data_IF_541006239021
#
_entry.id   IF_541006239021
#
_cell.length_a   1.000
_cell.length_b   1.000
_cell.length_c   1.000
_cell.angle_alpha   90.00
_cell.angle_beta   90.00
_cell.angle_gamma   90.00
#
_symmetry.space_group_name_H-M   'P 1'
#
loop_
_entity.id
_entity.type
_entity.pdbx_description
1 polymer ?
#
# COMPACT_ATOMS: atom_id res chain seq x y z
N UNK A 1 12.64 -6.01 -0.61
CA UNK A 1 12.92 -4.67 -0.06
C UNK A 1 11.82 -4.36 0.91
N UNK A 2 12.17 -4.31 2.19
CA UNK A 2 11.22 -3.96 3.22
C UNK A 2 10.94 -2.48 3.20
N UNK A 3 9.81 -2.11 3.79
CA UNK A 3 9.35 -0.75 4.02
C UNK A 3 8.42 -0.82 5.24
N UNK A 4 8.71 -0.09 6.31
CA UNK A 4 7.88 -0.02 7.53
C UNK A 4 7.06 1.28 7.48
N UNK A 5 5.78 1.22 7.83
CA UNK A 5 4.86 2.33 7.87
C UNK A 5 4.42 2.49 9.31
N UNK A 6 4.98 3.49 9.98
CA UNK A 6 4.48 3.96 11.26
C UNK A 6 3.34 4.94 10.98
N UNK A 7 2.31 4.91 11.82
CA UNK A 7 1.22 5.88 11.89
C UNK A 7 1.14 6.39 13.33
N UNK A 8 0.19 7.27 13.59
CA UNK A 8 -0.20 7.71 14.92
C UNK A 8 -0.85 6.55 15.69
N UNK A 9 -1.86 5.90 15.11
CA UNK A 9 -2.64 4.89 15.82
C UNK A 9 -1.83 3.60 16.06
N UNK A 10 -0.92 3.22 15.15
CA UNK A 10 -0.24 1.94 15.16
C UNK A 10 0.79 1.90 14.03
N UNK A 11 1.08 0.74 13.47
CA UNK A 11 2.09 0.57 12.43
C UNK A 11 1.87 -0.74 11.67
N UNK A 12 2.51 -0.84 10.52
CA UNK A 12 2.61 -2.04 9.71
C UNK A 12 3.95 -2.05 9.01
N UNK A 13 4.22 -3.14 8.32
CA UNK A 13 5.39 -3.27 7.49
C UNK A 13 4.91 -4.00 6.24
N UNK A 14 5.46 -3.61 5.10
CA UNK A 14 5.13 -4.15 3.81
C UNK A 14 6.46 -4.49 3.12
N UNK A 15 6.46 -5.54 2.29
CA UNK A 15 7.70 -5.99 1.64
C UNK A 15 7.53 -6.25 0.16
N UNK A 16 8.38 -5.60 -0.64
CA UNK A 16 8.19 -5.42 -2.05
C UNK A 16 9.39 -6.00 -2.79
N UNK A 17 9.04 -6.79 -3.78
CA UNK A 17 9.95 -7.57 -4.62
C UNK A 17 10.76 -6.61 -5.52
N UNK A 18 12.09 -6.63 -5.46
CA UNK A 18 12.98 -5.66 -6.11
C UNK A 18 13.10 -5.86 -7.63
N UNK A 19 12.28 -6.71 -8.25
CA UNK A 19 12.38 -6.98 -9.68
C UNK A 19 11.71 -5.84 -10.48
N UNK A 20 11.06 -4.92 -9.79
CA UNK A 20 10.13 -3.98 -10.36
C UNK A 20 10.68 -2.57 -10.27
N UNK A 21 10.61 -1.83 -11.38
CA UNK A 21 11.18 -0.50 -11.54
C UNK A 21 10.69 0.45 -10.44
N UNK A 22 9.39 0.41 -10.13
CA UNK A 22 8.77 1.18 -9.06
C UNK A 22 9.46 0.97 -7.71
N UNK A 23 9.83 -0.27 -7.32
CA UNK A 23 10.48 -0.55 -6.04
C UNK A 23 11.87 0.12 -6.05
N UNK A 24 12.63 -0.02 -7.15
CA UNK A 24 13.93 0.62 -7.31
C UNK A 24 13.81 2.15 -7.23
N UNK A 25 12.76 2.73 -7.84
CA UNK A 25 12.59 4.18 -7.95
C UNK A 25 12.05 4.77 -6.64
N UNK A 26 11.29 3.98 -5.89
CA UNK A 26 10.87 4.25 -4.53
C UNK A 26 12.08 4.37 -3.61
N UNK A 27 13.22 3.77 -3.93
CA UNK A 27 14.40 3.80 -3.08
C UNK A 27 14.93 5.23 -2.94
N UNK A 28 14.58 6.14 -3.86
CA UNK A 28 14.94 7.54 -3.82
C UNK A 28 14.03 8.36 -2.91
N UNK A 29 12.88 7.79 -2.53
CA UNK A 29 11.78 8.52 -1.91
C UNK A 29 11.39 7.89 -0.58
N UNK A 30 12.30 7.24 0.14
CA UNK A 30 12.04 6.65 1.46
C UNK A 30 13.19 7.12 2.37
N UNK A 31 12.94 7.45 3.65
CA UNK A 31 11.62 7.58 4.26
C UNK A 31 10.81 8.73 3.66
N UNK A 32 9.48 8.66 3.81
CA UNK A 32 8.58 9.74 3.43
C UNK A 32 7.35 9.72 4.32
N UNK A 33 6.55 10.78 4.32
CA UNK A 33 5.33 10.86 5.11
C UNK A 33 4.14 11.08 4.19
N UNK A 34 2.91 10.91 4.69
CA UNK A 34 1.72 11.15 3.91
C UNK A 34 0.47 11.22 4.78
N UNK A 35 -0.60 11.77 4.21
CA UNK A 35 -1.96 11.66 4.73
C UNK A 35 -2.37 10.21 4.48
N UNK A 36 -2.92 9.57 5.50
CA UNK A 36 -3.48 8.24 5.41
C UNK A 36 -4.92 8.43 4.94
N UNK A 37 -5.18 8.24 3.65
CA UNK A 37 -6.54 8.29 3.11
C UNK A 37 -7.16 6.90 3.27
N UNK A 38 -8.48 6.82 3.34
CA UNK A 38 -9.23 5.58 3.61
C UNK A 38 -10.32 5.42 2.53
N UNK A 39 -10.72 4.19 2.19
CA UNK A 39 -11.88 3.98 1.33
C UNK A 39 -12.49 2.66 1.75
N UNK A 40 -13.54 2.71 2.57
CA UNK A 40 -14.23 1.55 3.09
C UNK A 40 -13.36 0.78 4.06
N UNK A 41 -12.54 -0.14 3.55
CA UNK A 41 -11.73 -1.10 4.30
C UNK A 41 -10.36 -1.28 3.65
N UNK A 42 -9.88 -0.22 2.99
CA UNK A 42 -8.51 -0.10 2.51
C UNK A 42 -7.98 1.28 2.91
N UNK A 43 -6.65 1.41 2.89
CA UNK A 43 -5.93 2.65 3.17
C UNK A 43 -5.00 2.89 1.99
N UNK A 44 -4.81 4.13 1.59
CA UNK A 44 -3.92 4.51 0.51
C UNK A 44 -3.37 5.90 0.83
N UNK A 45 -2.34 6.33 0.12
CA UNK A 45 -1.72 7.62 0.38
C UNK A 45 -1.05 8.11 -0.89
N UNK A 46 -0.87 9.43 -1.03
CA UNK A 46 -0.41 10.05 -2.25
C UNK A 46 1.12 9.98 -2.32
N UNK A 47 1.64 8.87 -2.83
CA UNK A 47 3.07 8.66 -2.93
C UNK A 47 3.77 9.75 -3.74
N UNK A 48 5.04 10.03 -3.43
CA UNK A 48 5.86 10.98 -4.16
C UNK A 48 6.42 10.41 -5.47
N UNK A 49 6.36 9.08 -5.67
CA UNK A 49 6.79 8.44 -6.91
C UNK A 49 5.69 8.63 -7.96
N UNK A 50 6.07 8.50 -9.23
CA UNK A 50 5.19 8.48 -10.37
C UNK A 50 5.77 7.50 -11.39
N UNK A 51 5.18 6.31 -11.47
CA UNK A 51 5.40 5.28 -12.48
C UNK A 51 4.00 4.74 -12.79
N UNK A 52 3.75 4.31 -14.04
CA UNK A 52 2.47 3.70 -14.43
C UNK A 52 2.63 2.33 -15.10
N UNK A 53 3.87 1.91 -15.38
CA UNK A 53 4.20 0.56 -15.84
C UNK A 53 3.87 -0.41 -14.69
N UNK A 54 3.44 -1.64 -14.98
CA UNK A 54 2.96 -2.62 -14.01
C UNK A 54 3.36 -4.03 -14.44
N UNK A 55 4.37 -4.61 -13.79
CA UNK A 55 4.90 -5.88 -14.29
C UNK A 55 3.98 -7.08 -13.97
N UNK A 56 3.23 -7.06 -12.86
CA UNK A 56 2.34 -8.16 -12.45
C UNK A 56 0.96 -7.62 -12.05
N UNK A 57 0.11 -7.16 -12.99
CA UNK A 57 -1.24 -6.69 -12.71
C UNK A 57 -2.18 -7.82 -12.28
N UNK A 58 -3.17 -7.50 -11.45
CA UNK A 58 -4.30 -8.36 -11.07
C UNK A 58 -5.57 -7.50 -11.02
N UNK A 59 -6.73 -8.12 -10.83
CA UNK A 59 -8.02 -7.44 -10.67
C UNK A 59 -8.74 -7.84 -9.37
N UNK A 60 -8.04 -8.56 -8.48
CA UNK A 60 -8.40 -9.04 -7.16
C UNK A 60 -7.10 -9.50 -6.48
N UNK A 61 -7.08 -9.48 -5.16
CA UNK A 61 -5.92 -9.81 -4.33
C UNK A 61 -6.38 -10.61 -3.10
N UNK A 62 -5.47 -10.90 -2.18
CA UNK A 62 -5.80 -11.38 -0.85
C UNK A 62 -5.95 -10.23 0.14
N UNK A 63 -6.33 -10.57 1.36
CA UNK A 63 -6.53 -9.63 2.47
C UNK A 63 -5.16 -9.18 3.05
N UNK A 64 -4.03 -9.56 2.45
CA UNK A 64 -2.71 -9.30 3.00
C UNK A 64 -1.65 -9.05 1.93
N UNK A 65 -2.04 -8.49 0.79
CA UNK A 65 -1.14 -8.18 -0.32
C UNK A 65 -1.09 -6.66 -0.53
N UNK A 66 -0.15 -6.19 -1.36
CA UNK A 66 0.02 -4.76 -1.64
C UNK A 66 0.24 -4.55 -3.13
N UNK A 67 -0.35 -3.47 -3.64
CA UNK A 67 -0.18 -3.01 -4.99
C UNK A 67 0.22 -1.55 -5.03
N UNK A 68 0.47 -1.05 -6.24
CA UNK A 68 0.56 0.37 -6.50
C UNK A 68 -0.65 0.76 -7.34
N UNK A 69 -1.21 1.95 -7.13
CA UNK A 69 -2.36 2.51 -7.85
C UNK A 69 -1.82 3.58 -8.80
N UNK A 70 -1.38 3.19 -10.01
CA UNK A 70 -0.70 4.10 -10.91
C UNK A 70 -1.51 5.34 -11.33
N UNK A 71 -2.82 5.25 -11.66
CA UNK A 71 -3.53 6.33 -12.34
C UNK A 71 -3.69 7.55 -11.43
N UNK A 72 -3.62 7.36 -10.10
CA UNK A 72 -3.66 8.41 -9.09
C UNK A 72 -2.37 8.53 -8.28
N UNK A 73 -1.23 7.94 -8.70
CA UNK A 73 0.03 7.93 -7.93
C UNK A 73 -0.16 7.54 -6.45
N UNK A 74 -1.05 6.59 -6.14
CA UNK A 74 -1.30 6.20 -4.75
C UNK A 74 -0.70 4.83 -4.47
N UNK A 75 -0.52 4.53 -3.18
CA UNK A 75 -0.33 3.16 -2.72
C UNK A 75 -1.69 2.47 -2.61
N UNK A 76 -1.73 1.21 -2.17
CA UNK A 76 -2.89 0.60 -1.52
C UNK A 76 -2.41 -0.27 -0.35
N UNK A 77 -3.35 -0.64 0.55
CA UNK A 77 -3.21 -1.49 1.72
C UNK A 77 -4.57 -2.12 1.91
N UNK A 78 -4.72 -3.38 1.49
CA UNK A 78 -5.99 -4.09 1.51
C UNK A 78 -6.04 -4.99 2.74
N UNK A 79 -7.00 -4.78 3.63
CA UNK A 79 -7.11 -5.54 4.89
C UNK A 79 -8.56 -5.94 5.22
N UNK A 80 -9.53 -5.59 4.38
CA UNK A 80 -10.88 -6.12 4.41
C UNK A 80 -11.55 -5.90 3.07
N UNK A 81 -12.81 -6.31 2.95
CA UNK A 81 -13.55 -6.20 1.70
C UNK A 81 -14.12 -4.79 1.61
N UNK A 82 -13.52 -3.99 0.73
CA UNK A 82 -14.01 -2.69 0.30
C UNK A 82 -15.40 -2.80 -0.34
N UNK A 83 -16.11 -1.69 -0.52
CA UNK A 83 -17.45 -1.70 -1.11
C UNK A 83 -17.47 -2.00 -2.61
N UNK A 84 -16.32 -2.25 -3.27
CA UNK A 84 -16.23 -2.32 -4.72
C UNK A 84 -16.06 -3.77 -5.17
N UNK A 85 -17.00 -4.63 -4.81
CA UNK A 85 -16.94 -6.05 -5.10
C UNK A 85 -18.31 -6.68 -5.03
N UNK A 86 -18.36 -7.99 -5.25
CA UNK A 86 -19.41 -8.82 -4.72
C UNK A 86 -18.75 -10.10 -4.21
N UNK A 87 -18.13 -10.84 -5.14
CA UNK A 87 -17.63 -12.19 -4.87
C UNK A 87 -16.33 -12.17 -4.05
N UNK A 88 -15.42 -11.27 -4.43
CA UNK A 88 -14.02 -11.31 -4.06
C UNK A 88 -13.50 -9.89 -3.99
N UNK A 89 -12.36 -9.69 -3.33
CA UNK A 89 -11.88 -8.36 -2.97
C UNK A 89 -11.17 -7.76 -4.18
N UNK A 90 -11.98 -7.23 -5.10
CA UNK A 90 -11.50 -6.52 -6.26
C UNK A 90 -11.13 -5.08 -5.80
N UNK A 91 -10.04 -4.50 -6.33
CA UNK A 91 -9.66 -3.11 -6.10
C UNK A 91 -10.27 -2.14 -7.11
N UNK A 92 -9.99 -0.86 -6.90
CA UNK A 92 -10.39 0.24 -7.77
C UNK A 92 -9.90 0.15 -9.22
N UNK A 93 -8.90 -0.70 -9.53
CA UNK A 93 -8.34 -0.80 -10.88
C UNK A 93 -7.50 -2.07 -10.99
N UNK A 94 -7.02 -2.38 -12.19
CA UNK A 94 -6.08 -3.45 -12.44
C UNK A 94 -4.73 -3.03 -11.86
N UNK A 95 -4.55 -3.15 -10.55
CA UNK A 95 -3.31 -2.79 -9.86
C UNK A 95 -2.37 -3.98 -9.95
N UNK A 96 -1.07 -3.70 -9.98
CA UNK A 96 -0.09 -4.72 -9.72
C UNK A 96 -0.15 -5.23 -8.30
N UNK A 97 0.39 -6.43 -8.11
CA UNK A 97 0.69 -6.99 -6.82
C UNK A 97 2.20 -7.11 -6.81
N UNK A 98 2.84 -6.14 -6.16
CA UNK A 98 4.30 -6.04 -6.06
C UNK A 98 4.78 -6.23 -4.64
N UNK A 99 3.87 -6.13 -3.66
CA UNK A 99 4.21 -6.21 -2.26
C UNK A 99 3.28 -7.12 -1.49
N UNK A 100 3.62 -7.29 -0.21
CA UNK A 100 2.94 -8.16 0.73
C UNK A 100 2.80 -7.36 2.01
N UNK A 101 1.63 -7.37 2.63
CA UNK A 101 1.46 -6.91 4.00
C UNK A 101 2.09 -8.01 4.83
N UNK A 102 3.36 -7.85 5.19
CA UNK A 102 4.03 -8.83 6.04
C UNK A 102 3.58 -8.68 7.49
N UNK A 103 3.12 -7.48 7.87
CA UNK A 103 2.77 -7.14 9.24
C UNK A 103 1.62 -6.13 9.26
N UNK A 104 0.91 -6.04 10.37
CA UNK A 104 0.07 -4.91 10.77
C UNK A 104 -1.41 -5.13 10.42
N UNK A 105 -1.80 -6.36 10.10
CA UNK A 105 -3.04 -6.65 9.42
C UNK A 105 -4.30 -6.36 10.26
N UNK A 106 -4.17 -6.11 11.56
CA UNK A 106 -5.29 -5.80 12.43
C UNK A 106 -5.27 -4.31 12.81
N UNK A 107 -4.07 -3.73 12.98
CA UNK A 107 -3.91 -2.32 13.38
C UNK A 107 -4.33 -1.38 12.25
N UNK A 108 -4.42 -1.86 11.02
CA UNK A 108 -4.92 -1.07 9.91
C UNK A 108 -6.42 -0.75 10.06
N UNK A 109 -7.24 -1.58 10.72
CA UNK A 109 -8.64 -1.26 10.94
C UNK A 109 -8.84 -0.08 11.88
N UNK A 110 -7.87 0.26 12.73
CA UNK A 110 -8.02 1.26 13.78
C UNK A 110 -7.44 2.61 13.40
N UNK A 111 -6.97 2.80 12.18
CA UNK A 111 -6.47 4.09 11.71
C UNK A 111 -7.67 5.03 11.44
N UNK A 112 -7.43 6.33 11.29
CA UNK A 112 -8.39 7.32 10.80
C UNK A 112 -7.92 7.75 9.42
N UNK A 113 -8.74 8.53 8.74
CA UNK A 113 -8.47 9.18 7.46
C UNK A 113 -7.48 10.35 7.58
N UNK A 114 -6.49 10.25 8.46
CA UNK A 114 -5.49 11.30 8.66
C UNK A 114 -4.58 11.03 9.86
N UNK A 115 -3.97 9.85 9.96
CA UNK A 115 -3.09 9.47 11.09
C UNK A 115 -1.60 9.54 10.74
N UNK A 116 -1.23 10.36 9.75
CA UNK A 116 0.15 10.69 9.38
C UNK A 116 1.07 9.47 9.32
N UNK A 117 1.12 8.82 8.16
CA UNK A 117 2.11 7.78 7.97
C UNK A 117 3.48 8.46 7.90
N UNK A 118 4.50 7.82 8.46
CA UNK A 118 5.92 8.06 8.21
C UNK A 118 6.53 6.73 7.81
N UNK A 119 6.60 6.51 6.50
CA UNK A 119 7.18 5.38 5.80
C UNK A 119 8.69 5.39 6.00
N UNK A 120 9.32 4.23 6.19
CA UNK A 120 10.78 4.01 6.28
C UNK A 120 11.16 2.70 5.56
N UNK A 121 12.44 2.33 5.46
CA UNK A 121 12.94 1.12 4.76
C UNK A 121 12.80 -0.20 5.53
N UNK A 122 12.29 -0.08 6.73
CA UNK A 122 12.43 -1.08 7.79
C UNK A 122 13.91 -1.41 8.04
N UNK A 123 14.12 -2.53 8.74
CA UNK A 123 15.36 -3.07 9.25
C UNK A 123 16.30 -2.12 9.97
N UNK A 124 15.77 -0.96 10.38
CA UNK A 124 16.00 -0.46 11.71
C UNK A 124 15.47 -1.56 12.63
#
# INVERSE_FOLDING_TARGET
MRVELLFESGKCVIDLNEEYEVVKLLKEKIPFESVVNTWGEEIYFSTPVNVQKMENPREVVEIGDVGYWPPGKALCLFFGKTPMSDDKIQPASAVNVIGKIVEGLEDLKKIKDGEKVAVRFASS
#
